data_IF_151163690198
#
_entry.id   IF_151163690198
#
_cell.length_a   1.000
_cell.length_b   1.000
_cell.length_c   1.000
_cell.angle_alpha   90.00
_cell.angle_beta   90.00
_cell.angle_gamma   90.00
#
_symmetry.space_group_name_H-M   'P 1'
#
loop_
_entity.id
_entity.type
_entity.pdbx_description
1 polymer ?
#
# COMPACT_ATOMS: atom_id res chain seq x y z
N UNK A 1 -11.30 -0.97 -11.80
CA UNK A 1 -10.65 -0.25 -10.92
C UNK A 1 -9.44 -0.16 -11.19
N UNK A 2 -9.18 1.04 -12.14
CA UNK A 2 -7.41 0.82 -12.24
C UNK A 2 -7.31 -0.25 -13.50
N UNK A 3 -8.07 0.06 -14.58
CA UNK A 3 -8.20 -1.11 -15.75
C UNK A 3 -7.22 -0.76 -16.67
N UNK A 4 -7.03 0.79 -16.78
CA UNK A 4 -5.76 1.32 -17.94
C UNK A 4 -4.81 1.16 -17.50
N UNK A 5 -4.19 1.27 -16.26
CA UNK A 5 -2.91 1.66 -15.52
C UNK A 5 -1.37 1.44 -16.62
N UNK A 6 -1.04 2.27 -16.68
CA UNK A 6 0.50 2.43 -17.39
C UNK A 6 1.56 2.11 -16.71
N UNK A 7 2.95 2.25 -17.12
CA UNK A 7 3.93 2.35 -16.25
C UNK A 7 4.15 4.11 -16.02
N UNK A 8 3.97 5.23 -16.99
CA UNK A 8 3.98 6.35 -16.74
C UNK A 8 2.97 6.99 -16.19
N UNK A 9 1.76 6.39 -15.56
CA UNK A 9 0.70 6.65 -14.21
C UNK A 9 1.62 6.77 -12.68
N UNK A 10 2.59 6.14 -12.68
CA UNK A 10 3.38 5.95 -11.57
C UNK A 10 2.46 5.44 -10.35
N UNK A 11 2.79 5.72 -9.34
CA UNK A 11 1.99 5.54 -7.96
C UNK A 11 2.35 4.21 -7.25
N UNK A 12 3.49 3.64 -7.85
CA UNK A 12 3.87 2.31 -7.27
C UNK A 12 3.65 2.29 -5.42
N UNK A 13 3.38 1.21 -5.11
CA UNK A 13 3.41 0.83 -3.59
C UNK A 13 4.83 -0.22 -3.64
N UNK A 14 5.77 0.65 -3.06
CA UNK A 14 7.33 0.24 -2.59
C UNK A 14 7.02 -0.65 -1.43
N UNK A 15 7.54 -1.64 -0.61
CA UNK A 15 7.48 -1.81 0.67
C UNK A 15 8.93 -2.42 0.21
N UNK A 16 9.84 -2.22 1.30
CA UNK A 16 11.07 -2.14 1.54
C UNK A 16 11.21 -3.60 2.77
N UNK A 17 12.36 -4.01 2.98
CA UNK A 17 12.85 -5.00 4.10
C UNK A 17 12.47 -4.52 5.55
N UNK A 18 12.67 -4.98 6.47
CA UNK A 18 12.58 -4.96 7.85
C UNK A 18 13.35 -3.86 8.68
N UNK A 19 14.24 -3.95 7.55
CA UNK A 19 15.81 -3.22 7.83
C UNK A 19 15.46 -1.41 7.15
N UNK A 20 14.82 -1.30 6.55
CA UNK A 20 14.53 -0.25 5.35
C UNK A 20 15.25 0.06 4.75
N UNK A 21 16.28 -0.85 4.11
CA UNK A 21 17.43 -0.52 3.37
C UNK A 21 17.26 -0.78 1.96
N UNK A 22 17.10 -2.09 1.51
CA UNK A 22 16.19 -2.24 0.33
C UNK A 22 14.28 -2.67 -0.11
N UNK A 23 14.35 -2.30 -1.24
CA UNK A 23 12.79 -2.22 -1.48
C UNK A 23 13.04 -4.46 -1.85
N UNK A 24 11.86 -4.92 -1.50
CA UNK A 24 11.62 -6.23 -1.74
C UNK A 24 10.52 -5.97 -2.66
N UNK A 25 9.76 -5.06 -2.72
CA UNK A 25 8.35 -5.30 -3.74
C UNK A 25 8.00 -4.02 -4.55
N UNK A 26 7.70 -4.29 -5.30
CA UNK A 26 7.53 -2.67 -5.94
C UNK A 26 6.06 -2.88 -6.90
N UNK A 27 5.08 -2.33 -6.35
CA UNK A 27 3.87 -2.95 -7.28
C UNK A 27 2.53 -2.23 -7.58
N UNK A 28 2.31 -1.81 -9.07
CA UNK A 28 1.99 -0.98 -9.85
C UNK A 28 0.48 -0.91 -8.73
N UNK A 29 -0.87 -0.06 -9.47
CA UNK A 29 -1.99 -0.05 -8.88
C UNK A 29 -3.21 -1.06 -9.37
N UNK A 30 -2.42 -1.87 -10.37
CA UNK A 30 -3.79 -2.70 -11.18
C UNK A 30 -4.88 -3.10 -10.75
N UNK A 31 -6.10 -3.25 -11.64
CA UNK A 31 -7.11 -3.61 -11.42
C UNK A 31 -7.19 -5.27 -11.02
N UNK A 32 -7.44 -5.61 -9.87
CA UNK A 32 -7.79 -7.04 -9.04
C UNK A 32 -6.01 -6.66 -8.60
N UNK A 33 -5.35 -5.71 -7.86
CA UNK A 33 -4.09 -6.61 -7.32
C UNK A 33 -4.58 -6.10 -6.02
N UNK A 34 -4.35 -6.87 -5.21
CA UNK A 34 -4.55 -6.85 -3.39
C UNK A 34 -3.18 -7.71 -2.73
N UNK A 35 -2.39 -6.58 -2.77
CA UNK A 35 -1.43 -6.61 -1.62
C UNK A 35 -1.76 -6.98 -0.24
N UNK A 36 -1.33 -7.76 0.50
CA UNK A 36 -1.53 -8.10 2.08
C UNK A 36 -0.04 -8.03 2.86
N UNK A 37 0.27 -7.44 3.88
CA UNK A 37 1.26 -7.60 4.19
C UNK A 37 1.12 -6.85 6.04
N UNK A 38 2.30 -7.23 6.86
CA UNK A 38 2.16 -6.42 8.39
C UNK A 38 3.19 -5.05 8.06
N UNK A 39 1.97 -4.05 7.83
CA UNK A 39 2.31 -2.58 8.08
C UNK A 39 3.05 -2.27 9.20
N UNK A 40 3.76 -2.78 10.42
CA UNK A 40 4.58 -2.25 11.24
C UNK A 40 5.80 -2.78 10.94
N UNK A 41 5.92 -3.95 10.37
CA UNK A 41 7.38 -5.29 10.04
C UNK A 41 7.58 -4.71 8.88
N UNK A 42 7.04 -4.58 7.72
CA UNK A 42 7.16 -3.51 6.57
C UNK A 42 7.38 -1.99 5.86
N UNK A 43 7.92 -0.78 6.59
CA UNK A 43 8.10 -0.04 6.17
C UNK A 43 8.07 0.02 4.37
N UNK A 44 6.69 1.15 4.05
CA UNK A 44 6.33 1.24 2.54
C UNK A 44 6.27 2.53 2.48
N UNK A 45 6.16 3.06 1.31
CA UNK A 45 5.58 4.05 0.59
C UNK A 45 4.90 4.01 -0.26
N UNK A 46 4.17 5.31 -0.79
CA UNK A 46 3.52 5.21 -2.22
C UNK A 46 3.84 6.33 -3.27
N UNK A 47 4.64 6.21 -4.53
CA UNK A 47 5.20 6.70 -5.09
C UNK A 47 4.44 8.23 -6.00
N UNK A 48 4.52 8.88 -6.18
CA UNK A 48 4.11 9.89 -6.65
C UNK A 48 3.05 9.61 -7.67
N UNK A 49 1.62 9.64 -8.26
CA UNK A 49 1.12 9.26 -9.14
C UNK A 49 0.64 10.75 -9.73
N UNK A 50 0.75 10.42 -11.49
CA UNK A 50 0.50 11.71 -12.31
C UNK A 50 -1.08 11.00 -12.92
N UNK A 51 -1.62 10.20 -11.86
CA UNK A 51 -3.04 10.02 -12.73
C UNK A 51 -4.39 9.68 -11.67
N UNK A 52 -5.43 9.80 -11.71
CA UNK A 52 -6.00 9.52 -10.48
C UNK A 52 -6.27 8.00 -9.99
N UNK A 53 -5.04 8.53 -8.48
CA UNK A 53 -5.14 6.80 -8.07
C UNK A 53 -5.71 6.54 -6.92
N UNK A 54 -7.53 6.03 -7.07
CA UNK A 54 -8.81 4.22 -6.91
C UNK A 54 -8.87 2.39 -6.14
N UNK A 55 -8.92 2.59 -4.45
CA UNK A 55 -8.38 1.45 -3.80
C UNK A 55 -9.79 1.86 -2.81
N UNK A 56 -8.93 1.00 -1.08
CA UNK A 56 -10.10 0.61 -0.58
C UNK A 56 -9.00 0.33 0.77
N UNK A 57 -8.95 1.17 1.97
CA UNK A 57 -7.87 0.79 2.93
C UNK A 57 -8.71 -0.18 4.28
N UNK A 58 -7.92 -0.85 5.00
CA UNK A 58 -8.62 -1.80 5.74
C UNK A 58 -7.88 -3.04 6.80
N UNK A 59 -8.16 -2.74 7.75
CA UNK A 59 -7.65 -3.40 8.92
C UNK A 59 -7.84 -4.71 9.69
N UNK A 60 -7.09 -5.91 9.81
CA UNK A 60 -7.55 -6.99 10.23
C UNK A 60 -7.37 -6.83 11.74
N UNK A 61 -8.21 -7.11 12.76
CA UNK A 61 -8.27 -7.18 13.75
C UNK A 61 -7.39 -8.47 14.47
N UNK A 62 -6.62 -9.19 14.58
CA UNK A 62 -6.14 -9.73 15.42
C UNK A 62 -6.48 -9.81 17.04
N UNK A 63 -7.41 -11.17 17.42
CA UNK A 63 -8.15 -11.32 18.39
C UNK A 63 -7.24 -11.92 19.63
N UNK A 64 -5.92 -11.85 19.62
CA UNK A 64 -5.24 -12.45 20.63
C UNK A 64 -6.15 -12.23 22.29
N UNK A 65 -6.24 -13.84 22.63
CA UNK A 65 -6.76 -14.02 24.11
C UNK A 65 -6.18 -13.76 25.22
N UNK A 66 -4.57 -13.05 25.09
CA UNK A 66 -4.21 -12.35 26.27
C UNK A 66 -3.72 -10.89 26.02
N UNK A 67 -4.43 -9.81 26.60
CA UNK A 67 -3.66 -9.06 26.90
C UNK A 67 -3.16 -7.72 26.45
N UNK A 68 -2.95 -8.11 24.40
CA UNK A 68 -2.42 -6.72 24.08
C UNK A 68 -3.03 -6.76 22.57
N UNK A 69 -3.66 -5.83 22.26
CA UNK A 69 -4.69 -5.49 21.21
C UNK A 69 -3.61 -4.66 20.40
N UNK A 70 -2.76 -5.63 19.33
CA UNK A 70 -1.80 -4.77 18.41
C UNK A 70 -2.85 -5.00 17.37
N UNK A 71 -3.16 -3.77 16.85
CA UNK A 71 -3.86 -3.45 15.74
C UNK A 71 -2.72 -2.97 14.35
N UNK A 72 -2.29 -4.21 14.45
CA UNK A 72 -2.15 -4.13 12.81
C UNK A 72 -1.89 -3.50 11.91
N UNK A 73 -1.59 -2.63 11.44
CA UNK A 73 -1.99 -1.89 10.15
C UNK A 73 -1.61 -2.47 8.90
N UNK A 74 -2.69 -2.85 7.93
CA UNK A 74 -2.79 -2.90 6.52
C UNK A 74 -3.09 -2.25 5.99
N UNK A 75 -2.23 -1.99 4.56
CA UNK A 75 -3.02 -0.67 3.58
C UNK A 75 -3.16 -1.51 2.69
N UNK A 76 -4.49 -1.88 2.18
CA UNK A 76 -4.92 -2.15 0.94
C UNK A 76 -5.04 -0.15 0.88
N UNK A 77 -4.55 -0.06 -0.55
CA UNK A 77 -4.30 1.62 -0.89
C UNK A 77 -5.18 2.66 -1.53
N UNK A 78 -4.85 3.84 -1.36
CA UNK A 78 -5.71 4.90 -2.31
C UNK A 78 -5.52 6.45 -2.25
N UNK A 79 -5.75 7.01 -3.07
CA UNK A 79 -5.70 8.43 -2.98
C UNK A 79 -6.52 9.22 -4.13
N UNK A 80 -7.43 9.94 -3.74
CA UNK A 80 -7.65 10.89 -4.17
C UNK A 80 -7.50 12.39 -4.38
N UNK A 81 -5.83 12.55 -4.66
CA UNK A 81 -4.95 13.78 -4.45
C UNK A 81 -5.12 14.14 -5.57
N UNK A 82 -5.22 15.61 -6.82
CA UNK A 82 -4.54 15.79 -8.17
C UNK A 82 -3.71 17.09 -6.78
N UNK A 83 -2.79 16.53 -6.89
CA UNK A 83 -1.34 17.31 -6.78
C UNK A 83 -1.51 17.63 -8.59
N UNK A 84 -1.70 19.13 -8.76
CA UNK A 84 -1.05 19.81 -9.80
C UNK A 84 -0.28 20.61 -9.47
N UNK A 85 1.06 20.71 -10.07
CA UNK A 85 2.39 21.51 -9.84
C UNK A 85 2.05 22.94 -9.45
#
# INVERSE_FOLDING_TARGET
MNEDWQADDGGELQIFEPTGVSVIVTERPKFGTMNIFLSEMFPHEVLISHNTRRSIAGWFRVSGSLSCVINHPFVLNWSKGSVTN
#
